data_IF_727971582285
#
_entry.id   IF_727971582285
#
_cell.length_a   1.000
_cell.length_b   1.000
_cell.length_c   1.000
_cell.angle_alpha   90.00
_cell.angle_beta   90.00
_cell.angle_gamma   90.00
#
_symmetry.space_group_name_H-M   'P 1'
#
loop_
_entity.id
_entity.type
_entity.pdbx_description
1 polymer ?
#
# COMPACT_ATOMS: atom_id res chain seq x y z
N UNK A 1 -11.49 9.71 26.26
CA UNK A 1 -12.09 8.84 24.66
C UNK A 1 -11.05 8.41 23.59
N UNK A 2 -10.85 6.90 24.05
CA UNK A 2 -10.13 5.72 23.71
C UNK A 2 -10.44 5.76 22.39
N UNK A 3 -9.25 5.89 21.25
CA UNK A 3 -9.38 5.75 19.63
C UNK A 3 -9.05 4.75 19.60
N UNK A 4 -9.88 4.01 18.75
CA UNK A 4 -10.02 2.38 17.81
C UNK A 4 -8.36 1.87 16.86
N UNK A 5 -8.53 1.02 17.64
CA UNK A 5 -6.88 0.42 16.73
C UNK A 5 -7.07 -0.50 15.60
N UNK A 6 -8.25 -0.04 14.33
CA UNK A 6 -8.24 -0.98 13.75
C UNK A 6 -7.27 -0.49 12.00
N UNK A 7 -7.14 -1.48 12.18
CA UNK A 7 -6.03 -1.10 10.38
C UNK A 7 -6.18 -0.59 9.46
N UNK A 8 -7.64 0.13 9.04
CA UNK A 8 -8.18 0.63 8.35
C UNK A 8 -8.46 2.76 8.73
N UNK A 9 -8.26 2.23 10.36
CA UNK A 9 -8.96 3.65 10.75
C UNK A 9 -8.38 4.82 10.44
N UNK A 10 -9.08 5.95 10.03
CA UNK A 10 -8.87 7.12 9.56
C UNK A 10 -8.44 8.00 8.20
N UNK A 11 -8.74 6.58 7.64
CA UNK A 11 -8.37 6.19 5.82
C UNK A 11 -9.33 6.93 5.62
N UNK A 12 -11.03 7.34 5.41
CA UNK A 12 -11.69 7.93 5.03
C UNK A 12 -11.34 8.55 3.09
N UNK A 13 -10.71 9.49 3.23
CA UNK A 13 -10.46 10.36 2.20
C UNK A 13 -9.30 9.43 1.81
N UNK A 14 -8.03 8.65 1.96
CA UNK A 14 -6.86 8.27 1.55
C UNK A 14 -7.33 7.43 0.53
N UNK A 15 -8.35 6.72 1.41
CA UNK A 15 -8.08 5.58 0.16
C UNK A 15 -9.87 5.52 -0.47
N UNK A 16 -9.98 6.35 -0.71
CA UNK A 16 -11.62 6.80 -1.05
C UNK A 16 -11.47 6.21 -2.76
N UNK A 17 -12.24 5.34 -3.26
CA UNK A 17 -12.62 5.01 -4.52
C UNK A 17 -12.75 5.72 -5.19
N UNK A 18 -12.10 6.06 -6.58
CA UNK A 18 -12.53 5.99 -7.69
C UNK A 18 -13.74 5.15 -8.21
N UNK A 19 -14.92 5.21 -8.60
CA UNK A 19 -15.54 4.30 -9.23
C UNK A 19 -15.38 4.08 -10.03
N UNK A 20 -15.61 2.68 -11.05
CA UNK A 20 -15.39 2.11 -12.01
C UNK A 20 -14.08 1.54 -12.18
N UNK A 21 -13.73 0.41 -13.15
CA UNK A 21 -12.35 -0.15 -13.76
C UNK A 21 -11.44 0.47 -13.64
N UNK A 22 -10.26 -0.28 -12.94
CA UNK A 22 -8.58 -0.01 -13.14
C UNK A 22 -8.24 -0.41 -14.47
N UNK A 23 -7.66 0.75 -14.81
CA UNK A 23 -6.77 0.63 -16.01
C UNK A 23 -5.71 -0.46 -16.79
N UNK A 24 -5.85 -1.12 -17.47
CA UNK A 24 -5.41 -2.57 -17.66
C UNK A 24 -3.14 -2.00 -18.15
N UNK A 25 -3.03 -0.90 -18.02
CA UNK A 25 -1.70 -0.15 -17.94
C UNK A 25 -1.02 -0.79 -16.47
N UNK A 26 -2.30 -0.76 -15.24
CA UNK A 26 -1.30 -0.68 -14.19
C UNK A 26 -1.06 -2.21 -13.56
N UNK A 27 -2.18 -3.06 -14.24
CA UNK A 27 -1.96 -4.63 -14.15
C UNK A 27 -0.61 -5.29 -14.76
N UNK A 28 -0.46 -4.57 -15.91
CA UNK A 28 0.95 -4.97 -16.81
C UNK A 28 2.13 -4.35 -16.64
N UNK A 29 2.36 -3.55 -15.33
CA UNK A 29 3.25 -3.04 -15.39
C UNK A 29 4.21 -3.75 -14.64
N UNK A 30 5.29 -4.06 -15.21
CA UNK A 30 6.62 -4.40 -14.68
C UNK A 30 7.67 -4.39 -14.32
N UNK A 31 7.90 -5.39 -12.95
CA UNK A 31 8.39 -4.54 -12.03
C UNK A 31 9.59 -5.84 -11.92
N UNK A 32 11.08 -5.00 -11.64
CA UNK A 32 12.31 -5.82 -11.65
C UNK A 32 13.01 -5.75 -9.69
N UNK A 33 13.37 -6.77 -9.63
CA UNK A 33 13.91 -6.31 -7.97
C UNK A 33 15.12 -5.32 -8.01
N UNK A 34 15.05 -4.43 -7.42
CA UNK A 34 15.71 -3.62 -6.94
C UNK A 34 15.30 -1.77 -7.74
N UNK A 35 14.24 -2.29 -8.40
CA UNK A 35 13.79 -1.22 -8.80
C UNK A 35 12.99 -0.09 -7.58
N UNK A 36 12.92 1.37 -7.81
CA UNK A 36 12.65 1.85 -6.92
C UNK A 36 11.01 2.13 -7.21
N UNK A 37 10.30 2.07 -6.08
CA UNK A 37 8.31 1.98 -6.42
C UNK A 37 8.14 2.72 -5.59
N UNK A 38 6.90 3.67 -5.89
CA UNK A 38 6.14 4.35 -5.02
C UNK A 38 4.90 3.58 -4.47
N UNK A 39 4.63 3.45 -3.30
CA UNK A 39 3.54 2.81 -2.49
C UNK A 39 1.93 3.63 -2.67
N UNK A 40 1.36 3.37 -3.54
CA UNK A 40 0.20 4.11 -3.28
C UNK A 40 -1.02 2.84 -3.44
N UNK A 41 -2.18 2.89 -2.34
CA UNK A 41 -3.06 2.25 -2.12
C UNK A 41 -4.03 2.72 -2.56
N UNK A 42 -5.18 2.07 -3.61
CA UNK A 42 -5.95 2.24 -4.22
C UNK A 42 -6.95 1.31 -3.74
N UNK A 43 -8.41 2.56 -3.81
CA UNK A 43 -9.43 2.00 -2.80
C UNK A 43 -10.20 0.83 -3.42
N UNK A 44 -10.40 0.61 -4.85
CA UNK A 44 -10.59 0.15 -5.46
C UNK A 44 -10.45 -1.73 -5.53
N UNK A 45 -9.38 -1.42 -5.31
CA UNK A 45 -8.77 -3.07 -5.13
C UNK A 45 -8.64 -3.70 -3.65
N UNK A 46 -8.91 -4.51 -2.83
CA UNK A 46 -9.10 -4.86 -1.41
C UNK A 46 -8.30 -5.88 -1.03
N UNK A 47 -7.81 -6.55 -1.89
CA UNK A 47 -6.59 -7.91 -1.77
C UNK A 47 -5.33 -6.89 -2.06
N UNK A 48 -4.34 -7.52 -1.26
CA UNK A 48 -2.89 -6.90 -1.48
C UNK A 48 -2.98 -5.63 -0.94
N UNK A 49 -3.92 -5.00 -0.14
CA UNK A 49 -3.47 -3.19 -0.35
C UNK A 49 -2.65 -3.36 1.20
N UNK A 50 -1.66 -2.39 0.70
CA UNK A 50 -0.81 -1.42 1.76
C UNK A 50 -1.50 -1.43 3.09
N UNK A 51 -0.44 -1.14 4.78
CA UNK A 51 -1.40 -0.40 5.43
C UNK A 51 -1.35 1.08 5.44
N UNK A 52 -1.84 1.96 5.96
CA UNK A 52 -1.98 3.83 5.90
C UNK A 52 -0.77 4.08 6.00
N UNK A 53 -0.24 3.49 6.55
CA UNK A 53 1.46 3.82 7.09
C UNK A 53 2.24 4.13 6.02
N UNK A 54 2.66 3.13 5.46
CA UNK A 54 3.29 2.85 3.98
C UNK A 54 2.59 3.50 2.52
N UNK A 55 1.05 4.20 2.84
CA UNK A 55 0.69 5.08 1.91
C UNK A 55 1.57 6.27 1.64
N UNK A 56 2.14 6.39 0.09
CA UNK A 56 2.85 7.56 -0.07
C UNK A 56 4.68 7.53 0.60
N UNK A 57 4.82 6.09 0.34
CA UNK A 57 6.32 5.80 0.56
C UNK A 57 6.85 5.14 -0.49
N UNK A 58 8.25 6.13 -0.68
CA UNK A 58 8.87 5.14 -1.40
C UNK A 58 9.70 4.08 -0.66
N UNK A 59 10.01 3.24 -1.99
CA UNK A 59 10.78 1.63 -1.05
C UNK A 59 11.17 1.27 -3.07
N UNK A 60 12.39 -0.12 -2.57
CA UNK A 60 12.91 -1.06 -3.18
C UNK A 60 12.43 -2.07 -3.22
N UNK A 61 12.43 -3.26 -4.69
CA UNK A 61 11.72 -4.35 -4.91
C UNK A 61 12.92 -5.13 -4.46
N UNK A 62 12.32 -5.85 -3.43
CA UNK A 62 12.93 -7.14 -3.03
C UNK A 62 12.53 -9.28 -3.08
N UNK A 63 11.15 -8.67 -3.39
CA UNK A 63 11.17 -9.81 -4.10
C UNK A 63 9.36 -9.75 -4.86
N UNK A 64 9.45 -10.48 -6.28
CA UNK A 64 8.27 -10.86 -6.89
C UNK A 64 7.68 -11.87 -7.28
N UNK A 65 6.56 -11.78 -6.63
CA UNK A 65 5.64 -13.18 -6.71
C UNK A 65 4.43 -12.97 -7.44
N UNK A 66 3.68 -13.94 -7.99
CA UNK A 66 2.57 -14.06 -9.46
C UNK A 66 1.60 -12.56 -9.17
N UNK A 67 1.21 -12.49 -8.44
CA UNK A 67 0.10 -11.11 -7.99
C UNK A 67 0.48 -10.03 -7.23
N UNK A 68 2.30 -9.82 -6.83
CA UNK A 68 2.43 -9.07 -5.91
C UNK A 68 3.33 -8.71 -5.74
N UNK A 69 4.21 -7.98 -5.10
CA UNK A 69 5.83 -6.90 -5.50
C UNK A 69 5.60 -6.63 -3.52
N UNK A 70 7.35 -7.45 -3.24
CA UNK A 70 7.59 -7.35 -1.99
C UNK A 70 8.58 -6.12 -2.26
N UNK A 71 8.32 -5.13 -1.06
CA UNK A 71 8.87 -3.81 -0.84
C UNK A 71 9.60 -3.56 0.26
N UNK A 72 11.16 -3.32 0.50
CA UNK A 72 11.73 -2.83 1.53
C UNK A 72 11.28 -1.59 1.55
N UNK A 73 10.62 -0.85 2.63
CA UNK A 73 10.22 0.46 2.89
C UNK A 73 10.99 0.41 4.62
N UNK A 74 11.81 1.82 4.88
CA UNK A 74 12.11 1.86 6.00
C UNK A 74 10.92 2.78 6.95
N UNK A 75 10.38 2.68 7.95
CA UNK A 75 9.32 3.31 8.89
C UNK A 75 9.96 3.70 9.97
N UNK A 76 9.88 5.14 10.27
CA UNK A 76 9.83 5.89 11.85
C UNK A 76 9.41 5.18 12.98
N UNK A 77 10.26 4.33 14.29
CA UNK A 77 9.46 3.40 14.62
C UNK A 77 8.53 3.96 16.13
N UNK A 78 8.07 5.88 15.55
CA UNK A 78 6.70 6.19 16.36
C UNK A 78 5.20 5.77 15.76
N UNK A 79 5.43 5.20 14.06
CA UNK A 79 4.56 5.16 13.18
C UNK A 79 3.51 4.18 13.97
N UNK A 80 2.35 4.30 14.40
CA UNK A 80 1.18 3.91 15.01
C UNK A 80 0.69 2.63 14.84
N UNK A 81 1.23 2.32 13.57
CA UNK A 81 0.75 0.95 12.90
C UNK A 81 1.16 -0.29 14.15
N UNK A 82 0.50 -0.15 14.87
CA UNK A 82 0.38 -1.38 15.27
C UNK A 82 0.22 -2.50 14.58
N UNK A 83 0.60 -3.56 14.70
CA UNK A 83 0.33 -4.98 14.62
C UNK A 83 -0.17 -5.79 15.47
N UNK A 84 -1.68 -5.85 16.06
CA UNK A 84 -2.52 -6.74 16.51
C UNK A 84 -2.10 -8.17 16.36
#
# INVERSE_FOLDING_TARGET
MTNAKGKRRGTRHMFSRKHGTVPLATYMQIYKKGDIVNIKGIGTVQNGMPHRCYHGKTGRVYNVPQHAVGIVVNKQGQDSCQEN
#
